data_IF_409803426317
#
_entry.id   IF_409803426317
#
_cell.length_a   1.000
_cell.length_b   1.000
_cell.length_c   1.000
_cell.angle_alpha   90.00
_cell.angle_beta   90.00
_cell.angle_gamma   90.00
#
_symmetry.space_group_name_H-M   'P 1'
#
loop_
_entity.id
_entity.type
_entity.pdbx_description
1 polymer ?
#
# COMPACT_ATOMS: atom_id res chain seq x y z
N UNK A 1 -24.90 -21.69 22.31
CA UNK A 1 -24.62 -22.36 21.82
C UNK A 1 -24.97 -23.44 20.78
N UNK A 2 -26.81 -23.12 21.47
CA UNK A 2 -28.10 -23.74 20.58
C UNK A 2 -28.29 -23.09 19.35
N UNK A 3 -28.04 -21.85 19.05
CA UNK A 3 -28.75 -20.88 18.10
C UNK A 3 -27.75 -21.40 16.62
N UNK A 4 -26.78 -22.06 16.88
CA UNK A 4 -25.56 -22.40 15.30
C UNK A 4 -26.44 -23.63 14.95
N UNK A 5 -26.70 -24.73 15.83
CA UNK A 5 -27.20 -26.04 15.24
C UNK A 5 -28.14 -26.18 14.38
N UNK A 6 -29.10 -25.25 14.24
CA UNK A 6 -30.53 -24.97 13.58
C UNK A 6 -30.29 -24.38 12.37
N UNK A 7 -29.44 -23.65 11.66
CA UNK A 7 -29.45 -23.05 10.83
C UNK A 7 -29.28 -23.44 9.52
N UNK A 8 -30.44 -23.58 9.05
CA UNK A 8 -30.62 -23.65 7.65
C UNK A 8 -29.67 -23.38 6.24
N UNK A 9 -28.98 -23.43 5.58
CA UNK A 9 -28.45 -23.57 4.67
C UNK A 9 -28.60 -23.83 3.75
N UNK A 10 -28.67 -22.93 2.82
CA UNK A 10 -29.23 -23.73 1.08
C UNK A 10 -28.21 -23.63 0.36
N UNK A 11 -27.59 -24.49 -0.19
CA UNK A 11 -26.36 -24.86 -0.99
C UNK A 11 -26.54 -25.23 -2.21
N UNK A 12 -26.36 -24.59 -3.52
CA UNK A 12 -26.76 -24.59 -4.51
C UNK A 12 -25.17 -24.66 -5.44
N UNK A 13 -25.55 -26.18 -5.69
CA UNK A 13 -24.09 -26.21 -7.61
C UNK A 13 -24.61 -25.85 -8.48
N UNK A 14 -23.15 -25.09 -8.80
CA UNK A 14 -22.93 -24.30 -10.32
C UNK A 14 -22.18 -25.12 -11.11
N UNK A 15 -22.83 -26.01 -11.79
CA UNK A 15 -21.88 -27.10 -13.10
C UNK A 15 -21.72 -26.64 -14.12
N UNK A 16 -20.58 -27.00 -15.40
CA UNK A 16 -20.22 -26.66 -16.37
C UNK A 16 -19.96 -25.14 -16.66
N UNK A 17 -19.83 -24.20 -15.62
CA UNK A 17 -19.38 -22.62 -15.60
C UNK A 17 -17.94 -22.56 -15.94
N UNK A 18 -18.24 -21.65 -16.57
CA UNK A 18 -16.73 -21.06 -16.92
C UNK A 18 -15.95 -19.83 -15.70
N UNK A 19 -14.92 -19.72 -15.41
CA UNK A 19 -14.65 -18.92 -14.34
C UNK A 19 -14.99 -17.40 -14.42
N UNK A 20 -15.34 -16.98 -15.71
CA UNK A 20 -15.72 -15.65 -15.86
C UNK A 20 -17.61 -15.35 -15.28
N UNK A 21 -18.18 -16.86 -15.39
CA UNK A 21 -19.13 -16.98 -15.40
C UNK A 21 -19.63 -17.08 -13.81
N UNK A 22 -18.92 -17.75 -13.11
CA UNK A 22 -18.55 -18.79 -11.75
C UNK A 22 -18.06 -16.33 -11.17
N UNK A 23 -17.81 -15.89 -11.66
CA UNK A 23 -17.02 -14.41 -10.93
C UNK A 23 -18.41 -13.60 -11.03
N UNK A 24 -19.06 -13.43 -12.26
CA UNK A 24 -20.83 -12.80 -12.21
C UNK A 24 -21.58 -13.11 -11.48
N UNK A 25 -21.60 -14.71 -11.40
CA UNK A 25 -22.41 -14.87 -10.28
C UNK A 25 -21.88 -14.56 -8.96
N UNK A 26 -21.38 -14.69 -8.80
CA UNK A 26 -20.59 -14.57 -7.38
C UNK A 26 -20.71 -12.92 -6.74
N UNK A 27 -20.38 -12.16 -8.10
CA UNK A 27 -20.71 -10.62 -8.26
C UNK A 27 -22.27 -10.44 -7.75
N UNK A 28 -23.17 -11.11 -8.67
CA UNK A 28 -24.56 -10.86 -8.31
C UNK A 28 -25.52 -11.84 -6.51
N UNK A 29 -25.06 -12.63 -6.83
CA UNK A 29 -25.08 -12.77 -4.99
C UNK A 29 -24.49 -12.09 -4.10
N UNK A 30 -23.65 -11.06 -3.94
CA UNK A 30 -23.30 -10.53 -3.44
C UNK A 30 -23.84 -9.15 -3.21
N UNK A 31 -24.97 -9.14 -3.67
CA UNK A 31 -26.09 -7.77 -3.86
C UNK A 31 -26.32 -7.34 -2.39
N UNK A 32 -26.25 -8.08 -1.55
CA UNK A 32 -26.27 -7.89 0.07
C UNK A 32 -25.42 -7.11 0.67
N UNK A 33 -24.24 -7.46 0.15
CA UNK A 33 -22.61 -6.80 0.88
C UNK A 33 -22.26 -6.31 -0.16
N UNK A 34 -21.98 -4.96 -0.51
CA UNK A 34 -21.07 -4.64 -1.46
C UNK A 34 -19.70 -5.04 -1.36
N UNK A 35 -19.09 -5.45 -2.69
CA UNK A 35 -17.59 -5.89 -2.39
C UNK A 35 -16.55 -4.56 -2.56
N UNK A 36 -15.74 -4.79 -1.49
CA UNK A 36 -14.71 -3.85 -1.50
C UNK A 36 -14.04 -3.58 -2.79
N UNK A 37 -13.39 -2.34 -3.23
CA UNK A 37 -12.39 -2.45 -4.36
C UNK A 37 -11.38 -3.18 -4.08
N UNK A 38 -10.45 -3.82 -2.78
CA UNK A 38 -9.29 -4.64 -2.97
C UNK A 38 -10.13 -6.13 -3.58
N UNK A 39 -11.59 -6.26 -2.99
CA UNK A 39 -12.14 -7.79 -3.46
C UNK A 39 -12.39 -7.72 -4.66
N UNK A 40 -12.93 -7.01 -5.54
CA UNK A 40 -13.29 -6.84 -6.95
C UNK A 40 -12.02 -6.62 -7.60
N UNK A 41 -10.92 -6.50 -7.08
CA UNK A 41 -9.36 -6.57 -7.90
C UNK A 41 -9.51 -8.08 -7.65
N UNK A 42 -9.37 -8.65 -6.41
CA UNK A 42 -9.10 -10.20 -6.40
C UNK A 42 -10.29 -11.11 -7.23
N UNK A 43 -11.03 -10.78 -7.73
CA UNK A 43 -12.15 -11.26 -8.29
C UNK A 43 -11.42 -11.14 -10.14
N UNK A 44 -10.47 -10.30 -10.58
CA UNK A 44 -9.94 -10.34 -11.60
C UNK A 44 -9.18 -11.30 -12.01
N UNK A 45 -9.15 -12.35 -13.30
CA UNK A 45 -8.18 -13.43 -13.32
C UNK A 45 -7.04 -12.84 -14.28
N UNK A 46 -6.18 -11.95 -13.73
CA UNK A 46 -4.86 -11.82 -14.66
C UNK A 46 -3.36 -11.89 -13.96
N UNK A 47 -2.40 -11.72 -14.88
CA UNK A 47 -1.80 -12.57 -14.71
C UNK A 47 -1.06 -11.36 -12.72
N UNK A 48 -1.11 -9.69 -13.42
CA UNK A 48 -0.91 -8.88 -12.27
C UNK A 48 -1.33 -9.16 -10.84
N UNK A 49 -2.81 -9.60 -11.09
CA UNK A 49 -3.40 -9.89 -9.71
C UNK A 49 -3.13 -11.32 -9.35
N UNK A 50 -2.46 -11.94 -9.99
CA UNK A 50 -1.63 -13.63 -9.69
C UNK A 50 -0.07 -13.58 -8.50
N UNK A 51 0.12 -12.29 -9.41
CA UNK A 51 1.99 -12.08 -9.43
C UNK A 51 1.38 -11.08 -7.50
N UNK A 52 0.80 -10.25 -7.45
CA UNK A 52 0.33 -9.52 -5.88
C UNK A 52 0.00 -10.45 -5.11
N UNK A 53 -0.95 -11.15 -5.49
CA UNK A 53 -1.54 -12.24 -4.62
C UNK A 53 -0.27 -13.13 -4.39
N UNK A 54 0.63 -13.29 -5.19
CA UNK A 54 1.43 -14.58 -4.96
C UNK A 54 2.86 -13.86 -3.76
N UNK A 55 2.94 -12.40 -3.87
CA UNK A 55 4.00 -12.47 -2.86
C UNK A 55 2.99 -11.43 -1.73
N UNK A 56 2.21 -11.12 -1.41
CA UNK A 56 1.38 -10.15 -0.22
C UNK A 56 0.86 -11.64 0.56
N UNK A 57 0.91 -12.83 -0.25
CA UNK A 57 0.40 -13.67 0.69
C UNK A 57 1.53 -15.05 1.65
N UNK A 58 2.64 -14.39 0.66
CA UNK A 58 3.44 -14.90 1.87
C UNK A 58 4.85 -14.29 1.95
N UNK A 59 4.85 -12.99 1.72
CA UNK A 59 5.87 -12.54 2.02
C UNK A 59 6.13 -12.11 3.24
N UNK A 60 7.28 -12.46 4.03
CA UNK A 60 7.45 -12.33 5.43
C UNK A 60 7.25 -10.56 6.45
N UNK A 61 7.41 -10.01 5.01
CA UNK A 61 6.99 -8.51 5.85
C UNK A 61 5.22 -8.32 5.94
N UNK A 62 4.47 -8.94 5.11
CA UNK A 62 3.12 -8.86 5.33
C UNK A 62 2.73 -9.97 6.71
N UNK A 63 3.24 -10.91 6.17
CA UNK A 63 3.06 -11.99 7.46
C UNK A 63 3.36 -11.98 9.14
N UNK A 64 4.69 -10.81 9.29
CA UNK A 64 4.80 -10.22 10.48
C UNK A 64 4.88 -8.99 10.83
N UNK A 65 4.00 -8.19 10.00
CA UNK A 65 2.86 -6.69 10.05
C UNK A 65 1.56 -6.81 10.82
N UNK A 66 1.70 -5.43 11.24
CA UNK A 66 0.48 -4.67 12.07
C UNK A 66 -0.69 -4.89 11.40
N UNK A 67 -0.28 -5.32 9.73
CA UNK A 67 -1.62 -5.00 8.70
C UNK A 67 -2.73 -6.32 8.78
N UNK A 68 -3.54 -5.63 9.13
CA UNK A 68 -4.96 -7.55 9.23
C UNK A 68 -4.60 -8.12 7.78
N UNK A 69 -5.02 -8.70 7.20
CA UNK A 69 -4.88 -9.64 6.41
C UNK A 69 -6.30 -10.11 6.05
N UNK A 70 -7.50 -9.42 6.58
CA UNK A 70 -8.79 -9.48 6.38
C UNK A 70 -8.91 -8.39 4.86
N UNK A 71 -10.06 -9.20 4.06
CA UNK A 71 -10.93 -8.44 3.36
C UNK A 71 -9.68 -8.08 1.93
N UNK A 72 -8.72 -8.51 1.97
CA UNK A 72 -7.79 -8.45 1.09
C UNK A 72 -6.97 -6.97 1.25
N UNK A 73 -6.25 -6.93 2.43
CA UNK A 73 -5.62 -5.62 2.63
C UNK A 73 -4.55 -5.19 2.70
N UNK A 74 -3.52 -6.85 2.41
CA UNK A 74 -2.31 -6.91 2.30
C UNK A 74 -2.26 -6.81 0.30
N UNK A 75 -2.73 -7.44 0.01
CA UNK A 75 -2.81 -7.26 -1.79
C UNK A 75 -3.48 -5.90 -2.16
N UNK A 76 -4.07 -5.07 -1.27
CA UNK A 76 -4.45 -3.37 -1.68
C UNK A 76 -3.36 -2.98 -1.49
N UNK A 77 -2.65 -3.15 0.32
CA UNK A 77 -1.29 -1.82 0.14
C UNK A 77 -0.64 -1.97 -0.98
N UNK A 78 -0.21 -3.79 -1.21
CA UNK A 78 0.57 -3.85 -2.55
C UNK A 78 0.48 -2.95 -3.97
N UNK A 79 -0.88 -2.97 -4.01
CA UNK A 79 -1.33 -2.56 -5.48
C UNK A 79 -1.56 -1.67 -5.71
N UNK A 80 -1.57 -0.64 -4.24
CA UNK A 80 -1.54 1.09 -4.46
C UNK A 80 0.45 1.01 -4.94
N UNK A 81 1.22 0.28 -3.99
CA UNK A 81 2.45 0.44 -4.07
C UNK A 81 3.12 0.51 -5.69
N UNK A 82 2.50 -1.23 -6.16
CA UNK A 82 2.91 -1.32 -7.19
C UNK A 82 2.17 -0.51 -8.68
N UNK A 83 1.34 0.46 -8.45
CA UNK A 83 0.63 1.30 -9.53
C UNK A 83 1.09 2.49 -9.44
N UNK A 84 1.56 2.75 -7.63
CA UNK A 84 2.51 4.03 -7.83
C UNK A 84 3.64 3.77 -8.90
N UNK A 85 4.36 2.78 -8.31
CA UNK A 85 5.60 2.84 -9.09
C UNK A 85 5.76 2.81 -10.82
N UNK A 86 5.08 1.98 -11.09
CA UNK A 86 4.18 1.79 -12.55
C UNK A 86 3.99 3.37 -13.45
N UNK A 87 3.49 4.12 -12.48
CA UNK A 87 3.12 5.05 -13.14
C UNK A 87 4.19 6.16 -12.83
N UNK A 88 5.07 5.30 -12.23
CA UNK A 88 5.97 6.79 -11.75
C UNK A 88 5.41 8.52 -11.19
N UNK A 89 4.31 8.11 -10.11
CA UNK A 89 3.83 8.93 -9.64
C UNK A 89 2.44 10.07 -10.51
N UNK A 90 2.60 9.81 -11.41
CA UNK A 90 1.82 10.48 -12.49
C UNK A 90 0.11 10.32 -12.72
N UNK A 91 -0.22 9.67 -11.89
CA UNK A 91 -1.60 9.12 -11.83
C UNK A 91 -2.12 9.02 -10.35
N UNK A 92 -3.26 9.21 -9.85
CA UNK A 92 -3.93 9.15 -8.96
C UNK A 92 -4.16 7.32 -8.73
N UNK A 93 -4.36 7.24 -7.23
CA UNK A 93 -4.08 5.77 -6.55
C UNK A 93 -5.94 5.51 -6.16
N UNK A 94 -6.80 6.25 -7.24
CA UNK A 94 -8.32 5.93 -6.89
C UNK A 94 -8.54 4.29 -7.22
N UNK A 95 -9.58 3.66 -6.65
CA UNK A 95 -9.91 2.31 -6.87
C UNK A 95 -10.20 2.07 -8.55
N UNK A 96 -10.73 2.49 -9.65
CA UNK A 96 -10.90 2.43 -10.68
C UNK A 96 -9.70 2.70 -11.68
N UNK A 97 -8.61 3.42 -11.06
CA UNK A 97 -7.28 3.43 -12.16
C UNK A 97 -6.51 2.04 -11.04
N UNK A 98 -7.01 1.45 -10.35
CA UNK A 98 -6.12 0.31 -9.70
C UNK A 98 -6.83 -0.70 -10.66
N UNK A 99 -7.85 -0.72 -10.58
CA UNK A 99 -9.05 -1.73 -11.40
C UNK A 99 -8.55 -1.92 -12.90
N UNK A 100 -8.31 -0.51 -13.46
CA UNK A 100 -7.52 -0.44 -14.83
C UNK A 100 -6.54 -1.04 -14.98
N UNK A 101 -5.24 -0.88 -14.10
CA UNK A 101 -3.84 -1.55 -14.05
C UNK A 101 -4.11 -3.13 -14.26
N UNK A 102 -5.42 -3.82 -13.36
CA UNK A 102 -5.67 -5.07 -12.74
C UNK A 102 -5.97 -5.79 -14.30
N UNK A 103 -6.61 -5.32 -15.16
CA UNK A 103 -7.30 -5.22 -16.75
C UNK A 103 -6.52 -5.47 -17.76
N UNK A 104 -5.78 -3.80 -17.75
CA UNK A 104 -5.46 -4.27 -18.44
C UNK A 104 -3.61 -3.88 -19.32
N UNK A 105 -2.73 -4.10 -17.70
CA UNK A 105 -1.01 -4.45 -17.65
C UNK A 105 -1.77 -6.36 -17.74
N UNK A 106 -1.36 -6.80 -19.04
CA UNK A 106 -1.24 -8.13 -19.52
C UNK A 106 0.19 -8.91 -19.59
N UNK A 107 0.72 -8.05 -20.26
CA UNK A 107 2.56 -8.34 -20.30
C UNK A 107 3.37 -8.31 -19.09
N UNK A 108 3.44 -9.54 -18.84
CA UNK A 108 4.65 -9.59 -18.28
C UNK A 108 5.77 -9.29 -18.17
N UNK A 109 6.33 -8.65 -19.19
CA UNK A 109 7.60 -7.94 -19.03
C UNK A 109 7.20 -6.69 -18.50
N UNK A 110 6.08 -6.22 -18.24
CA UNK A 110 5.61 -4.87 -18.07
C UNK A 110 5.96 -4.95 -16.40
N UNK A 111 4.74 -5.70 -15.89
CA UNK A 111 4.63 -6.21 -14.20
C UNK A 111 6.02 -7.26 -13.28
N UNK A 112 6.36 -8.16 -14.19
CA UNK A 112 7.67 -8.97 -13.76
C UNK A 112 8.82 -8.11 -13.28
N UNK A 113 9.60 -6.87 -14.04
CA UNK A 113 10.42 -6.16 -13.09
C UNK A 113 10.18 -5.39 -11.92
N UNK A 114 8.74 -5.08 -11.72
CA UNK A 114 8.05 -4.09 -10.43
C UNK A 114 8.40 -5.38 -9.74
N UNK A 115 7.73 -6.89 -9.27
CA UNK A 115 7.25 -7.88 -8.70
C UNK A 115 9.02 -8.47 -8.23
N UNK A 116 10.10 -7.95 -9.08
CA UNK A 116 11.36 -8.29 -8.48
C UNK A 116 11.44 -7.44 -7.46
N UNK A 117 11.34 -6.32 -7.90
CA UNK A 117 11.98 -5.03 -6.95
C UNK A 117 10.83 -5.14 -5.71
N UNK A 118 9.53 -5.42 -6.62
CA UNK A 118 8.58 -5.81 -4.73
C UNK A 118 9.20 -6.54 -3.74
N UNK A 119 10.03 -7.58 -4.01
CA UNK A 119 10.31 -8.47 -3.50
C UNK A 119 11.61 -8.08 -2.47
N UNK A 120 12.56 -7.00 -3.03
CA UNK A 120 13.73 -6.62 -2.16
C UNK A 120 13.54 -5.64 -1.59
N UNK A 121 12.44 -4.49 -2.03
CA UNK A 121 11.62 -3.75 -1.50
C UNK A 121 10.99 -3.95 -0.21
N UNK A 122 10.31 -4.87 -0.11
CA UNK A 122 9.24 -5.91 1.38
C UNK A 122 10.30 -6.21 2.11
N UNK A 123 11.67 -7.24 1.49
CA UNK A 123 12.36 -7.72 2.00
C UNK A 123 13.26 -6.52 3.03
N UNK A 124 13.74 -5.80 2.75
CA UNK A 124 14.13 -4.17 3.26
C UNK A 124 13.28 -4.08 4.52
N UNK A 125 11.61 -3.27 4.00
CA UNK A 125 10.84 -3.07 4.46
C UNK A 125 10.35 -4.30 5.99
N UNK A 126 10.71 -5.53 5.69
CA UNK A 126 10.52 -6.58 6.61
C UNK A 126 11.41 -6.03 8.17
N UNK A 127 12.93 -6.05 7.52
CA UNK A 127 13.87 -5.58 8.72
C UNK A 127 13.34 -4.47 9.35
N UNK A 128 13.24 -3.37 8.46
CA UNK A 128 13.15 -1.83 8.97
C UNK A 128 11.62 -2.20 10.04
N UNK A 129 10.74 -2.74 9.47
CA UNK A 129 9.37 -3.11 10.34
C UNK A 129 9.66 -4.00 11.61
N UNK A 130 10.73 -4.36 11.93
CA UNK A 130 11.02 -5.71 13.26
C UNK A 130 11.35 -4.99 14.06
N UNK A 131 12.19 -3.60 13.40
CA UNK A 131 13.48 -3.07 14.63
C UNK A 131 12.21 -1.74 15.11
N UNK A 132 11.43 -1.17 14.36
CA UNK A 132 10.60 -0.14 14.14
C UNK A 132 9.42 -0.45 14.99
N UNK A 133 8.95 -1.88 15.72
CA UNK A 133 8.28 -2.41 16.48
C UNK A 133 6.73 -2.61 15.98
N UNK A 134 7.03 -2.99 14.30
CA UNK A 134 6.28 -2.85 13.45
C UNK A 134 4.80 -1.36 13.02
N UNK A 135 5.50 -0.34 13.44
CA UNK A 135 4.90 0.76 13.18
C UNK A 135 4.41 1.08 11.67
N UNK A 136 4.84 0.06 11.05
CA UNK A 136 4.37 0.47 9.46
C UNK A 136 2.83 -0.72 9.39
N UNK A 137 1.88 0.24 9.53
CA UNK A 137 0.60 -0.88 9.20
C UNK A 137 -0.39 0.61 8.89
N UNK A 138 -0.34 1.63 8.42
CA UNK A 138 -1.09 2.58 7.89
C UNK A 138 -0.57 2.53 6.51
N UNK A 139 -1.92 2.31 5.46
CA UNK A 139 -1.52 2.15 4.23
C UNK A 139 -0.61 3.22 3.37
N UNK A 140 -0.70 4.46 3.85
CA UNK A 140 -0.14 5.60 2.95
C UNK A 140 1.20 5.67 3.64
N UNK A 141 1.57 5.35 5.10
CA UNK A 141 3.23 5.23 5.46
C UNK A 141 3.79 3.82 4.86
N UNK A 142 2.65 3.05 4.23
CA UNK A 142 3.56 2.06 3.53
C UNK A 142 3.95 2.08 2.00
N UNK A 143 2.75 2.89 1.38
CA UNK A 143 2.94 3.07 -0.20
C UNK A 143 3.80 4.20 -0.43
N UNK A 144 4.53 5.44 0.70
CA UNK A 144 4.81 6.38 0.53
C UNK A 144 6.47 5.85 1.04
N UNK A 145 6.99 4.85 1.87
CA UNK A 145 8.05 4.18 2.42
C UNK A 145 8.63 3.35 1.38
N UNK A 146 7.91 2.48 0.39
CA UNK A 146 7.33 1.62 -0.41
C UNK A 146 8.41 1.95 -1.75
N UNK A 147 7.60 3.59 -2.05
CA UNK A 147 7.94 4.39 -3.11
C UNK A 147 9.07 4.93 -2.96
N UNK A 148 9.58 5.78 -2.01
CA UNK A 148 10.75 6.42 -1.71
C UNK A 148 11.94 5.20 -1.83
N UNK A 149 11.65 4.11 -1.12
CA UNK A 149 13.05 3.14 -1.59
C UNK A 149 12.33 2.30 -2.91
N UNK A 150 11.84 2.40 -3.76
CA UNK A 150 11.64 2.15 -5.83
C UNK A 150 12.60 3.18 -6.12
N UNK A 151 12.62 4.39 -5.77
CA UNK A 151 13.27 5.60 -6.62
C UNK A 151 14.84 5.36 -6.03
N UNK A 152 15.33 4.79 -5.37
CA UNK A 152 16.57 4.38 -4.72
C UNK A 152 16.93 3.26 -4.69
N UNK A 153 16.27 1.86 -5.67
CA UNK A 153 16.37 0.96 -5.55
C UNK A 153 18.04 0.39 -5.95
N UNK A 154 18.28 0.86 -6.67
CA UNK A 154 19.75 1.26 -7.17
C UNK A 154 21.40 1.03 -5.94
N UNK A 155 20.70 1.70 -4.84
CA UNK A 155 21.71 2.30 -3.73
C UNK A 155 20.52 1.43 -2.14
N UNK A 156 19.94 0.80 -1.80
CA UNK A 156 19.31 0.19 -1.84
C UNK A 156 20.01 -1.14 -0.49
N UNK A 157 20.90 -1.60 -1.09
CA UNK A 157 21.94 -2.61 -0.06
C UNK A 157 22.39 -1.59 0.26
N UNK A 158 23.10 -0.38 0.11
CA UNK A 158 24.26 0.75 0.91
C UNK A 158 23.34 1.43 1.87
N UNK A 159 22.22 1.40 1.84
CA UNK A 159 21.18 2.03 2.68
C UNK A 159 21.34 0.83 4.45
N UNK A 160 21.63 1.68 5.44
CA UNK A 160 21.46 1.10 6.65
C UNK A 160 19.89 0.70 6.91
N UNK A 161 19.38 0.12 7.42
CA UNK A 161 18.27 -0.43 7.25
C UNK A 161 17.97 0.15 8.70
N UNK A 162 18.59 -0.03 9.97
CA UNK A 162 18.82 0.81 10.94
C UNK A 162 18.62 2.02 10.96
N UNK A 163 19.43 2.98 10.45
CA UNK A 163 19.34 4.54 10.06
C UNK A 163 18.02 4.69 9.34
N UNK A 164 18.00 4.17 8.71
CA UNK A 164 16.25 4.51 7.66
C UNK A 164 15.02 4.17 8.82
N UNK A 165 15.86 3.36 9.69
CA UNK A 165 14.16 2.53 10.58
C UNK A 165 14.54 4.05 11.53
N UNK A 166 15.82 3.96 12.16
CA UNK A 166 15.49 5.52 13.46
C UNK A 166 14.94 6.78 12.43
N UNK A 167 15.13 6.98 11.62
CA UNK A 167 14.77 8.14 10.75
C UNK A 167 13.42 8.47 10.54
N UNK A 168 12.35 6.97 10.16
CA UNK A 168 11.42 6.87 10.38
C UNK A 168 10.42 7.04 11.63
N UNK A 169 11.15 6.61 12.40
CA UNK A 169 11.08 6.50 13.95
C UNK A 169 10.61 8.07 14.31
N UNK A 170 11.45 8.53 13.90
CA UNK A 170 11.58 10.71 14.30
C UNK A 170 10.69 10.85 13.72
N UNK A 171 10.61 10.76 12.38
CA UNK A 171 9.27 11.31 11.52
C UNK A 171 8.03 10.72 11.80
N UNK A 172 8.07 10.13 11.91
CA UNK A 172 6.26 9.48 12.17
C UNK A 172 5.69 9.88 13.77
N UNK A 173 6.97 9.84 14.64
CA UNK A 173 6.62 10.62 16.15
C UNK A 173 6.32 11.98 15.52
N UNK A 174 7.03 12.71 15.43
CA UNK A 174 6.95 14.18 14.91
C UNK A 174 5.34 14.30 13.84
N UNK A 175 5.02 13.22 13.03
CA UNK A 175 3.92 13.43 12.38
C UNK A 175 2.77 13.23 13.60
N UNK A 176 2.77 12.01 14.39
CA UNK A 176 1.61 11.73 15.50
C UNK A 176 1.50 12.95 16.37
N UNK A 177 2.54 13.45 16.75
CA UNK A 177 2.71 14.50 18.02
C UNK A 177 1.68 15.71 17.52
N UNK A 178 1.81 16.06 16.13
CA UNK A 178 1.26 17.27 15.62
C UNK A 178 0.38 16.76 15.27
N UNK A 179 -0.28 15.67 14.63
CA UNK A 179 -1.64 15.37 13.74
C UNK A 179 -2.88 15.91 14.08
N UNK A 180 -2.97 16.22 15.34
CA UNK A 180 -4.34 16.76 16.14
C UNK A 180 -4.22 18.23 15.43
N UNK A 181 -3.41 18.85 15.56
CA UNK A 181 -3.66 21.19 15.23
C UNK A 181 -1.99 21.26 14.26
N UNK A 182 -1.65 20.54 12.93
CA UNK A 182 -0.97 20.49 12.26
C UNK A 182 -0.54 21.81 12.29
N UNK A 183 -1.87 23.10 12.22
CA UNK A 183 -1.62 24.54 11.73
C UNK A 183 -0.52 25.24 13.01
N UNK A 184 -0.36 24.52 14.33
CA UNK A 184 0.66 25.07 15.27
C UNK A 184 2.06 24.87 14.65
N UNK A 185 2.13 23.96 13.79
CA UNK A 185 3.22 24.35 12.98
C UNK A 185 3.94 25.53 11.90
N UNK A 186 2.64 26.20 11.65
CA UNK A 186 3.12 27.47 10.94
C UNK A 186 3.21 28.61 11.60
N UNK A 187 3.00 28.48 12.98
CA UNK A 187 2.76 29.91 13.95
C UNK A 187 4.12 30.22 14.08
N UNK A 188 4.04 31.79 13.75
CA UNK A 188 5.61 32.61 13.62
C UNK A 188 6.17 32.76 12.06
N UNK A 189 7.36 32.56 12.27
CA UNK A 189 8.42 32.04 11.23
C UNK A 189 8.96 30.56 10.67
N UNK A 190 7.99 29.78 10.16
CA UNK A 190 8.11 28.05 10.63
C UNK A 190 9.17 27.84 9.39
N UNK A 191 10.04 27.18 10.20
CA UNK A 191 11.24 26.56 9.58
C UNK A 191 10.91 25.79 8.22
N UNK A 192 11.67 25.60 7.29
CA UNK A 192 11.23 24.14 6.38
C UNK A 192 10.79 23.21 6.70
N UNK A 193 11.87 22.75 7.86
CA UNK A 193 11.27 21.35 8.77
C UNK A 193 9.46 21.51 9.03
N UNK A 194 9.31 22.56 9.83
CA UNK A 194 8.16 22.51 10.07
C UNK A 194 7.18 22.91 9.20
N UNK A 195 7.06 23.17 8.35
CA UNK A 195 6.62 23.28 6.93
C UNK A 195 6.49 22.01 6.26
N UNK A 196 7.05 21.22 5.98
CA UNK A 196 7.41 19.98 5.21
C UNK A 196 6.64 18.91 6.40
N UNK A 197 6.56 18.61 7.50
CA UNK A 197 5.58 18.16 8.51
C UNK A 197 4.01 18.42 8.51
N UNK A 198 4.07 20.00 8.30
CA UNK A 198 2.48 20.23 7.97
C UNK A 198 1.90 19.92 6.84
N UNK A 199 2.53 19.92 5.97
CA UNK A 199 2.67 19.26 4.14
C UNK A 199 2.28 17.92 4.04
N UNK A 200 2.89 17.52 4.80
CA UNK A 200 2.85 15.85 4.86
C UNK A 200 1.79 15.22 5.38
N UNK A 201 1.46 16.02 6.73
CA UNK A 201 0.28 15.98 7.71
C UNK A 201 -1.06 15.76 6.87
N UNK A 202 -1.48 17.35 5.99
CA UNK A 202 -2.70 17.82 5.39
C UNK A 202 -2.66 16.60 4.54
N UNK A 203 -1.52 16.55 3.70
CA UNK A 203 -1.93 15.21 2.25
C UNK A 203 -1.93 14.17 2.77
N UNK A 204 -1.79 13.91 4.25
CA UNK A 204 -1.67 12.46 4.24
C UNK A 204 -3.82 12.40 4.77
N UNK A 205 -4.27 13.67 5.93
CA UNK A 205 -5.42 13.55 6.09
C UNK A 205 -6.46 13.43 5.04
N UNK A 206 -6.36 14.05 3.64
CA UNK A 206 -7.08 14.39 2.62
C UNK A 206 -6.69 13.69 1.37
N UNK A 207 -7.26 12.90 0.87
CA UNK A 207 -7.30 12.24 -0.71
C UNK A 207 -5.95 11.71 -0.23
N UNK A 208 -5.36 10.74 0.33
CA UNK A 208 -4.09 10.35 0.28
C UNK A 208 -3.68 9.76 -1.04
N UNK A 209 -4.70 9.29 -1.64
CA UNK A 209 -4.31 8.36 -3.12
C UNK A 209 -4.47 9.33 -4.22
N UNK A 210 -5.07 10.70 -3.77
CA UNK A 210 -5.04 11.47 -4.88
C UNK A 210 -3.44 11.67 -5.53
N UNK A 211 -2.81 12.02 -7.02
CA UNK A 211 -1.28 12.03 -7.06
C UNK A 211 -0.90 13.51 -6.75
N UNK A 212 -1.67 14.49 -6.87
CA UNK A 212 -1.14 15.74 -5.83
C UNK A 212 -0.13 15.60 -4.63
N UNK A 213 -1.63 14.80 -3.64
CA UNK A 213 -1.24 14.20 -2.44
C UNK A 213 0.27 13.43 -2.19
N UNK A 214 0.50 12.34 -3.33
CA UNK A 214 0.63 11.66 -2.91
C UNK A 214 2.52 12.33 -2.71
N UNK A 215 2.53 12.28 -4.09
CA UNK A 215 3.59 13.55 -4.75
C UNK A 215 4.53 14.43 -3.98
N UNK A 216 3.23 15.36 -3.42
CA UNK A 216 3.67 15.90 -2.09
C UNK A 216 4.45 15.48 -0.68
N UNK A 217 3.82 14.48 -0.41
CA UNK A 217 4.26 13.62 0.75
C UNK A 217 5.82 12.60 0.16
N UNK A 218 5.76 12.02 -1.19
CA UNK A 218 6.70 12.10 -1.38
C UNK A 218 8.49 13.31 -1.66
N UNK A 219 7.83 14.58 -1.97
CA UNK A 219 8.65 15.36 -2.20
C UNK A 219 9.47 15.78 -0.60
N UNK A 220 8.67 15.61 0.71
CA UNK A 220 8.42 15.66 1.89
C UNK A 220 9.67 14.42 2.25
N UNK A 221 9.33 13.68 2.44
CA UNK A 221 10.09 12.24 2.67
C UNK A 221 11.53 12.15 1.61
N UNK A 222 11.74 13.26 0.50
CA UNK A 222 13.11 12.99 0.00
C UNK A 222 13.61 14.25 0.71
N UNK A 223 13.16 15.13 1.28
CA UNK A 223 14.25 16.23 2.00
C UNK A 223 14.31 15.69 3.09
N UNK A 224 13.46 14.60 3.63
CA UNK A 224 13.64 14.15 5.22
C UNK A 224 14.72 13.16 5.24
N UNK A 225 14.70 12.28 4.36
CA UNK A 225 15.77 10.95 3.88
C UNK A 225 16.50 11.46 2.82
N UNK A 226 17.23 12.72 2.68
CA UNK A 226 17.92 13.13 1.78
C UNK A 226 19.06 12.37 1.87
N UNK A 227 19.94 12.56 3.40
CA UNK A 227 21.53 12.18 3.81
C UNK A 227 21.41 10.65 3.39
N UNK A 228 20.34 9.61 3.47
CA UNK A 228 20.20 8.40 3.90
C UNK A 228 20.54 7.96 2.32
N UNK A 229 20.39 8.56 1.06
CA UNK A 229 20.59 8.55 0.06
C UNK A 229 21.62 8.74 -0.83
N UNK A 230 22.19 9.35 0.00
CA UNK A 230 23.98 9.64 -0.69
C UNK A 230 23.69 11.39 -1.28
N UNK A 231 22.88 11.82 -0.62
CA UNK A 231 22.50 13.80 -1.04
C UNK A 231 23.11 14.54 -0.30
#
# INVERSE_FOLDING_TARGET
>A
RETITNFEVVVGFVKDAKEPEISRLFSRMQMGVRLNPPELRNAVQTGLRHAIDGIARVHPFFQNSRIPSSRFKHQDYLAHAVSLCLHSGKRDLKASQLMDDYVNITDANVYGPLMADADDILSYLAKVNGRTSKRIRQKWIFVDLYFILYQNKTKLKNISYKDFGDAYVAFDQERLDNNAEPEKLLIGNPTQTQQDLYDYIIAFKIGGGERKNVMQRNAVLRRRFKTLFGG
#
